data_IF_104298739613
#
_entry.id   IF_104298739613
#
_cell.length_a   1.000
_cell.length_b   1.000
_cell.length_c   1.000
_cell.angle_alpha   90.00
_cell.angle_beta   90.00
_cell.angle_gamma   90.00
#
_symmetry.space_group_name_H-M   'P 1'
#
loop_
_entity.id
_entity.type
_entity.pdbx_description
1 polymer ?
#
# COMPACT_ATOMS: atom_id res chain seq x y z
N UNK A 1 35.29 -7.23 -12.49
CA UNK A 1 36.18 -7.32 -11.51
C UNK A 1 35.61 -7.25 -9.97
N UNK A 2 36.19 -8.36 -9.08
CA UNK A 2 35.16 -9.43 -8.09
C UNK A 2 34.69 -8.08 -7.06
N UNK A 3 33.26 -8.33 -6.73
CA UNK A 3 32.84 -7.82 -5.80
C UNK A 3 33.36 -8.73 -4.36
N UNK A 4 34.19 -8.11 -3.40
CA UNK A 4 34.42 -8.67 -2.25
C UNK A 4 33.62 -8.54 -1.41
N UNK A 5 32.51 -10.04 -0.83
CA UNK A 5 31.87 -10.09 -0.12
C UNK A 5 32.79 -9.97 1.36
N UNK A 6 32.55 -8.60 2.61
CA UNK A 6 32.89 -8.88 4.00
C UNK A 6 31.62 -9.15 4.66
N UNK A 7 32.22 -9.94 5.29
CA UNK A 7 31.63 -10.43 6.12
C UNK A 7 30.49 -10.14 7.50
N UNK A 8 29.77 -10.26 8.64
CA UNK A 8 29.18 -10.18 9.54
C UNK A 8 29.56 -9.45 10.34
N UNK A 9 29.81 -8.49 10.96
CA UNK A 9 30.12 -7.81 12.59
C UNK A 9 28.57 -7.28 13.25
N UNK A 10 28.54 -7.49 14.53
CA UNK A 10 27.74 -7.94 15.62
C UNK A 10 26.91 -6.44 15.67
N UNK A 11 26.03 -6.21 16.45
CA UNK A 11 25.43 -5.65 17.69
C UNK A 11 24.75 -4.04 16.90
N UNK A 12 23.68 -4.18 16.47
CA UNK A 12 22.24 -3.51 16.89
C UNK A 12 20.83 -3.91 16.22
N UNK A 13 19.85 -3.31 17.10
CA UNK A 13 18.21 -3.22 16.54
C UNK A 13 18.52 -3.06 14.75
N UNK A 14 19.20 -3.05 13.95
CA UNK A 14 19.55 -2.42 12.88
C UNK A 14 18.41 -3.31 12.03
N UNK A 15 17.39 -2.83 11.22
CA UNK A 15 16.63 -3.01 10.33
C UNK A 15 17.37 -3.44 9.12
N UNK A 16 17.72 -4.83 8.52
CA UNK A 16 18.44 -5.32 7.88
C UNK A 16 17.13 -4.67 6.36
N UNK A 17 18.37 -3.83 5.40
CA UNK A 17 17.89 -4.21 4.11
C UNK A 17 18.10 -4.65 2.84
N UNK A 18 17.96 -5.22 2.08
CA UNK A 18 17.75 -6.57 0.80
C UNK A 18 17.47 -5.32 -0.23
N UNK A 19 19.00 -5.69 -1.26
CA UNK A 19 19.04 -4.89 -2.28
C UNK A 19 17.86 -6.03 -3.04
N UNK A 20 17.65 -5.02 -4.25
CA UNK A 20 16.45 -6.23 -4.90
C UNK A 20 17.66 -6.26 -6.51
N UNK A 21 17.38 -7.76 -6.99
CA UNK A 21 17.93 -7.99 -8.05
C UNK A 21 17.17 -7.74 -9.22
N UNK A 22 18.10 -7.16 -10.25
CA UNK A 22 17.74 -6.93 -11.66
C UNK A 22 17.02 -8.17 -12.51
N UNK A 23 15.79 -8.10 -12.81
CA UNK A 23 15.54 -9.23 -13.85
C UNK A 23 15.72 -9.54 -15.36
N UNK A 24 16.14 -9.84 -16.28
CA UNK A 24 16.62 -10.03 -17.63
C UNK A 24 15.44 -9.65 -18.61
N UNK A 25 14.36 -10.76 -17.69
CA UNK A 25 13.10 -10.27 -18.88
C UNK A 25 11.88 -8.87 -18.16
N UNK A 26 12.70 -7.94 -17.40
CA UNK A 26 11.71 -7.07 -17.04
C UNK A 26 11.96 -6.25 -18.23
N UNK A 27 10.81 -5.20 -18.50
CA UNK A 27 10.79 -4.05 -19.40
C UNK A 27 9.46 -3.25 -19.08
N UNK A 28 10.16 -1.87 -19.23
CA UNK A 28 9.95 -0.90 -18.95
C UNK A 28 8.62 -0.51 -20.19
N UNK A 29 7.31 -0.95 -20.11
CA UNK A 29 6.69 -1.09 -21.29
C UNK A 29 5.16 0.03 -21.14
N UNK A 30 5.17 0.51 -19.70
CA UNK A 30 3.75 2.32 -19.62
C UNK A 30 2.58 1.27 -19.65
N UNK A 31 2.71 -0.08 -19.44
CA UNK A 31 1.06 -0.97 -19.43
C UNK A 31 1.52 -1.94 -17.72
N UNK A 32 1.23 -0.93 -16.78
CA UNK A 32 1.36 -2.78 -15.87
C UNK A 32 0.15 -2.65 -15.14
N UNK A 33 0.25 -4.02 -14.55
CA UNK A 33 -1.03 -4.51 -14.45
C UNK A 33 -1.71 -3.57 -13.30
N UNK A 34 -2.92 -3.99 -13.49
CA UNK A 34 -4.50 -3.34 -12.63
C UNK A 34 -3.33 -3.04 -11.56
N UNK A 35 -3.46 -1.30 -10.94
CA UNK A 35 -2.88 -0.99 -9.30
C UNK A 35 -5.07 -1.52 -8.62
N UNK A 36 -5.60 -2.55 -8.96
CA UNK A 36 -6.78 -2.64 -8.25
C UNK A 36 -6.15 -3.19 -6.83
N UNK A 37 -6.38 -2.59 -5.50
CA UNK A 37 -6.23 -3.25 -4.36
C UNK A 37 -7.46 -4.06 -3.88
N UNK A 38 -6.73 -5.39 -3.10
CA UNK A 38 -7.76 -6.06 -2.57
C UNK A 38 -9.24 -5.88 -2.00
N UNK A 39 -9.30 -4.54 -1.54
CA UNK A 39 -10.22 -4.03 -0.90
C UNK A 39 -11.37 -3.60 -2.45
N UNK A 40 -10.80 -3.05 -3.41
CA UNK A 40 -11.45 -2.50 -4.73
C UNK A 40 -12.27 -4.00 -5.15
N UNK A 41 -11.31 -4.85 -5.12
CA UNK A 41 -11.24 -6.17 -6.09
C UNK A 41 -12.84 -6.86 -4.78
N UNK A 42 -12.54 -6.94 -3.94
CA UNK A 42 -13.62 -6.44 -2.62
C UNK A 42 -15.32 -6.48 -3.11
N UNK A 43 -15.27 -4.96 -2.96
CA UNK A 43 -16.14 -4.15 -3.95
C UNK A 43 -16.69 -4.48 -5.27
N UNK A 44 -15.63 -5.08 -6.34
CA UNK A 44 -16.50 -5.41 -7.57
C UNK A 44 -16.89 -6.80 -7.20
N UNK A 45 -16.25 -7.47 -6.56
CA UNK A 45 -16.79 -8.88 -6.06
C UNK A 45 -18.61 -8.68 -5.24
N UNK A 46 -18.47 -7.86 -4.46
CA UNK A 46 -19.47 -8.08 -3.28
C UNK A 46 -20.97 -7.23 -4.42
N UNK A 47 -20.30 -6.22 -5.33
CA UNK A 47 -21.75 -5.42 -5.93
C UNK A 47 -21.77 -6.41 -7.27
N UNK A 48 -20.75 -6.96 -8.02
CA UNK A 48 -21.64 -7.85 -9.29
C UNK A 48 -22.46 -9.36 -8.84
N UNK A 49 -22.11 -9.47 -7.50
CA UNK A 49 -22.96 -11.26 -7.48
C UNK A 49 -23.82 -10.30 -6.31
N UNK A 50 -23.46 -10.08 -5.35
CA UNK A 50 -24.64 -9.81 -4.16
C UNK A 50 -25.55 -8.48 -3.66
N UNK A 51 -24.94 -7.18 -4.58
CA UNK A 51 -25.91 -5.80 -4.46
C UNK A 51 -26.82 -6.42 -5.00
N UNK A 52 -27.87 -5.59 -4.67
CA UNK A 52 -29.29 -5.37 -5.68
C UNK A 52 -29.69 -6.68 -5.69
N UNK A 53 -29.39 -8.00 -5.10
CA UNK A 53 -29.66 -9.07 -5.69
C UNK A 53 -29.78 -10.13 -3.94
N UNK A 54 -31.25 -10.62 -3.89
CA UNK A 54 -31.41 -11.79 -2.77
C UNK A 54 -29.92 -12.81 -2.42
N UNK A 55 -29.58 -12.24 -1.54
CA UNK A 55 -28.77 -12.95 -1.03
C UNK A 55 -28.79 -12.96 0.96
N UNK A 56 -27.62 -13.59 1.66
CA UNK A 56 -27.76 -14.16 2.81
C UNK A 56 -26.60 -13.51 3.34
N UNK A 57 -26.64 -12.60 4.69
CA UNK A 57 -25.62 -12.07 5.34
C UNK A 57 -25.77 -12.87 6.48
N UNK A 58 -24.84 -13.24 7.01
CA UNK A 58 -24.53 -13.37 8.63
C UNK A 58 -23.16 -12.38 9.13
N UNK A 59 -23.41 -12.52 10.34
CA UNK A 59 -22.52 -11.45 11.16
C UNK A 59 -22.32 -12.28 12.44
N UNK A 60 -20.99 -11.79 12.90
CA UNK A 60 -20.27 -11.97 14.52
C UNK A 60 -19.49 -10.97 15.39
N UNK A 61 -19.81 -10.52 16.11
CA UNK A 61 -19.14 -9.35 17.03
C UNK A 61 -18.30 -10.32 17.51
N UNK A 62 -18.05 -11.55 17.47
CA UNK A 62 -17.17 -11.88 18.67
C UNK A 62 -16.87 -13.67 17.48
N UNK A 63 -15.63 -14.15 17.36
CA UNK A 63 -15.38 -15.62 16.96
C UNK A 63 -13.92 -15.91 17.35
N UNK A 64 -13.71 -17.06 17.34
CA UNK A 64 -12.00 -17.09 16.68
C UNK A 64 -11.45 -17.05 15.84
N UNK A 65 -12.03 -16.42 15.23
CA UNK A 65 -11.25 -15.24 14.17
C UNK A 65 -11.54 -14.00 14.40
N UNK A 66 -11.88 -13.29 15.35
CA UNK A 66 -12.46 -11.84 15.53
C UNK A 66 -13.93 -11.62 14.99
N UNK A 67 -14.30 -10.47 15.12
CA UNK A 67 -15.47 -10.26 14.51
C UNK A 67 -15.56 -10.53 12.75
N UNK A 68 -16.80 -10.88 12.19
CA UNK A 68 -16.86 -11.38 10.92
C UNK A 68 -17.78 -10.69 10.17
N UNK A 69 -17.92 -10.59 9.02
CA UNK A 69 -19.47 -10.66 7.99
C UNK A 69 -19.20 -11.29 7.04
N UNK A 70 -20.32 -12.21 6.82
CA UNK A 70 -20.21 -13.15 5.59
C UNK A 70 -21.43 -13.06 4.52
N UNK A 71 -21.49 -12.76 3.99
CA UNK A 71 -22.58 -12.94 2.17
C UNK A 71 -22.56 -14.30 1.48
N UNK A 72 -23.17 -14.92 1.18
CA UNK A 72 -23.32 -15.71 0.53
C UNK A 72 -24.98 -16.01 -0.45
N UNK A 73 -24.61 -16.48 -1.74
CA UNK A 73 -25.62 -16.15 -2.89
C UNK A 73 -25.57 -17.48 -3.67
N UNK A 74 -26.44 -17.90 -3.91
CA UNK A 74 -26.85 -18.41 -5.20
C UNK A 74 -26.71 -18.15 -6.91
N UNK A 75 -25.50 -18.32 -7.59
CA UNK A 75 -25.46 -17.85 -8.78
C UNK A 75 -25.83 -18.71 -9.64
N UNK A 76 -26.37 -19.11 -10.06
CA UNK A 76 -26.64 -20.24 -11.38
C UNK A 76 -26.37 -22.06 -10.54
N UNK A 77 -25.34 -22.06 -10.78
CA UNK A 77 -24.82 -23.69 -10.29
C UNK A 77 -23.70 -24.02 -9.64
N UNK A 78 -23.65 -22.22 -8.92
CA UNK A 78 -22.75 -22.22 -7.50
C UNK A 78 -23.20 -21.50 -6.37
N UNK A 79 -23.04 -21.65 -5.71
CA UNK A 79 -22.74 -20.79 -4.37
C UNK A 79 -21.63 -19.98 -3.98
N UNK A 80 -21.38 -18.59 -4.39
CA UNK A 80 -20.46 -17.63 -4.17
C UNK A 80 -20.63 -17.12 -2.48
N UNK A 81 -18.91 -16.97 -2.01
CA UNK A 81 -19.25 -16.43 -0.52
C UNK A 81 -18.60 -15.17 -0.76
N UNK A 82 -18.60 -14.35 0.27
CA UNK A 82 -17.42 -13.49 0.70
C UNK A 82 -17.36 -13.40 2.14
N UNK A 83 -16.05 -13.83 2.46
CA UNK A 83 -15.54 -14.06 3.93
C UNK A 83 -14.95 -12.67 4.35
N UNK A 84 -15.36 -11.99 4.94
CA UNK A 84 -14.55 -10.95 5.90
C UNK A 84 -14.43 -10.85 7.04
N UNK A 85 -13.01 -10.58 7.28
CA UNK A 85 -12.13 -11.51 8.61
C UNK A 85 -10.96 -10.01 8.79
N UNK A 86 -10.85 -9.61 9.86
CA UNK A 86 -9.96 -8.66 10.36
C UNK A 86 -8.67 -9.13 9.80
N UNK A 87 -8.30 -9.74 9.01
CA UNK A 87 -6.82 -10.10 8.05
C UNK A 87 -6.80 -10.08 7.10
N UNK A 88 -8.58 -10.40 6.43
CA UNK A 88 -8.40 -9.59 4.89
C UNK A 88 -10.06 -10.34 4.56
N UNK A 89 -10.05 -10.47 3.30
CA UNK A 89 -11.60 -10.61 2.44
C UNK A 89 -10.98 -12.12 1.96
N UNK A 90 -11.92 -13.45 2.06
CA UNK A 90 -12.19 -14.44 0.79
C UNK A 90 -13.05 -13.98 -0.15
N UNK A 91 -13.07 -14.12 -1.13
CA UNK A 91 -13.67 -14.73 -1.99
C UNK A 91 -14.15 -15.96 -2.57
N UNK A 92 -14.97 -16.82 -2.46
CA UNK A 92 -15.03 -17.99 -2.63
C UNK A 92 -16.20 -18.80 -3.51
N UNK A 93 -15.89 -19.66 -4.31
CA UNK A 93 -17.00 -20.02 -4.98
C UNK A 93 -16.86 -21.70 -4.55
N UNK A 94 -17.79 -22.70 -4.60
CA UNK A 94 -18.28 -23.54 -4.56
C UNK A 94 -19.30 -24.20 -5.91
N UNK A 95 -19.51 -25.15 -6.16
CA UNK A 95 -20.22 -26.01 -6.68
C UNK A 95 -21.80 -26.70 -6.28
N UNK A 96 -23.03 -26.12 -6.77
CA UNK A 96 -23.96 -26.53 -5.83
C UNK A 96 -23.89 -27.82 -5.34
N UNK A 97 -23.68 -28.81 -6.47
CA UNK A 97 -24.04 -30.08 -5.64
C UNK A 97 -22.73 -30.70 -5.20
N UNK A 98 -21.72 -29.85 -4.92
CA UNK A 98 -20.84 -30.30 -3.58
C UNK A 98 -21.09 -29.82 -2.42
N UNK A 99 -22.04 -28.94 -2.13
CA UNK A 99 -22.85 -28.43 -0.74
C UNK A 99 -23.73 -29.86 -0.37
N UNK A 100 -23.32 -30.33 0.75
CA UNK A 100 -23.99 -31.64 1.85
C UNK A 100 -25.18 -31.04 2.14
N UNK A 101 -26.46 -31.93 1.64
CA UNK A 101 -27.35 -31.74 1.78
C UNK A 101 -28.53 -33.11 2.45
N UNK A 102 -29.40 -32.58 3.58
CA UNK A 102 -29.50 -33.87 4.09
C UNK A 102 -30.68 -34.36 2.79
N UNK A 103 -31.34 -35.83 3.04
CA UNK A 103 -32.25 -36.33 1.70
C UNK A 103 -33.41 -35.78 1.63
N UNK A 104 -33.97 -35.59 3.03
CA UNK A 104 -35.61 -35.09 2.93
C UNK A 104 -35.51 -33.32 2.40
N UNK A 105 -34.41 -32.67 2.99
CA UNK A 105 -34.18 -31.52 2.06
C UNK A 105 -34.09 -31.65 0.40
N UNK A 106 -33.08 -32.30 0.15
CA UNK A 106 -33.22 -32.33 -1.22
C UNK A 106 -34.73 -33.34 -1.64
N UNK A 107 -35.24 -34.21 -1.57
CA UNK A 107 -36.66 -34.70 -1.39
C UNK A 107 -37.52 -33.56 -2.25
N UNK A 108 -37.71 -32.74 -0.42
CA UNK A 108 -38.75 -31.57 -0.89
C UNK A 108 -38.09 -30.50 -1.71
N UNK A 109 -36.84 -30.84 -2.47
CA UNK A 109 -36.33 -29.31 -3.27
C UNK A 109 -35.84 -28.04 -2.11
N UNK A 110 -35.60 -28.41 -0.99
CA UNK A 110 -35.27 -27.26 -0.47
C UNK A 110 -33.81 -26.69 -0.44
N UNK A 111 -33.18 -25.95 -0.73
CA UNK A 111 -32.13 -25.37 -0.65
C UNK A 111 -30.88 -26.31 0.52
N UNK A 112 -29.67 -26.35 0.66
CA UNK A 112 -28.94 -26.81 1.43
C UNK A 112 -28.45 -25.46 2.56
N UNK A 113 -28.75 -25.99 3.92
CA UNK A 113 -28.36 -24.86 5.14
C UNK A 113 -27.57 -24.17 4.84
N UNK A 114 -27.70 -22.95 4.93
CA UNK A 114 -26.31 -21.62 5.12
C UNK A 114 -25.25 -22.23 5.62
N UNK A 115 -25.28 -22.95 7.34
CA UNK A 115 -24.45 -23.63 7.50
C UNK A 115 -23.32 -24.79 6.71
N UNK A 116 -24.14 -25.79 6.43
CA UNK A 116 -23.82 -26.42 5.03
C UNK A 116 -22.85 -25.76 4.05
N UNK A 117 -23.50 -24.42 3.72
CA UNK A 117 -23.02 -23.93 2.27
C UNK A 117 -21.71 -22.99 3.05
N UNK A 118 -21.97 -22.67 4.32
CA UNK A 118 -20.41 -22.33 4.72
C UNK A 118 -18.98 -22.68 4.91
N UNK A 119 -19.68 -23.99 5.63
CA UNK A 119 -18.71 -25.18 5.32
C UNK A 119 -18.13 -25.36 4.07
N UNK A 120 -18.88 -26.01 3.40
CA UNK A 120 -18.33 -26.15 1.70
C UNK A 120 -17.26 -24.89 1.14
N UNK A 121 -17.52 -23.72 2.13
CA UNK A 121 -17.07 -22.77 1.20
C UNK A 121 -15.87 -22.28 2.27
N UNK A 122 -15.88 -22.26 3.31
CA UNK A 122 -14.86 -22.26 4.45
C UNK A 122 -14.84 -22.98 5.43
N UNK A 123 -14.27 -23.96 5.60
CA UNK A 123 -14.05 -25.68 6.20
C UNK A 123 -14.25 -25.14 7.76
N UNK A 124 -12.88 -23.86 7.83
CA UNK A 124 -13.07 -23.18 9.11
C UNK A 124 -13.49 -22.50 10.04
N UNK A 125 -14.28 -22.13 9.40
CA UNK A 125 -15.58 -21.13 9.61
C UNK A 125 -16.17 -21.14 10.84
N UNK A 126 -16.11 -20.54 11.78
CA UNK A 126 -16.78 -20.29 13.42
C UNK A 126 -18.33 -20.31 13.07
N UNK A 127 -19.34 -20.99 12.41
CA UNK A 127 -20.13 -21.17 12.09
C UNK A 127 -21.51 -20.89 13.19
N UNK A 128 -21.10 -21.61 14.31
CA UNK A 128 -22.30 -21.46 15.73
C UNK A 128 -21.82 -20.11 16.11
N UNK A 129 -21.09 -19.15 16.01
CA UNK A 129 -21.02 -17.32 16.11
C UNK A 129 -21.66 -16.54 15.28
N UNK A 130 -22.03 -17.14 13.81
CA UNK A 130 -22.77 -16.83 12.86
C UNK A 130 -23.92 -16.27 12.84
N UNK A 131 -24.73 -14.95 13.37
CA UNK A 131 -25.98 -15.11 13.26
C UNK A 131 -26.46 -14.32 11.85
N UNK A 132 -27.71 -14.62 11.36
CA UNK A 132 -27.96 -14.19 10.35
C UNK A 132 -28.11 -12.31 10.45
N UNK A 133 -27.95 -11.49 9.27
CA UNK A 133 -29.19 -10.26 9.34
C UNK A 133 -30.17 -9.77 8.25
N UNK A 134 -31.56 -9.90 8.49
CA UNK A 134 -32.20 -9.04 6.95
C UNK A 134 -32.12 -7.71 6.98
N UNK A 135 -31.41 -6.74 7.87
CA UNK A 135 -31.61 -5.40 7.66
C UNK A 135 -31.38 -5.38 6.07
N UNK A 136 -32.25 -4.30 5.57
CA UNK A 136 -32.28 -3.48 4.05
C UNK A 136 -31.23 -3.08 3.85
N UNK A 137 -30.15 -1.84 4.66
CA UNK A 137 -28.76 -1.04 4.90
C UNK A 137 -27.73 -1.76 5.10
N UNK A 138 -27.71 -3.30 5.78
CA UNK A 138 -26.40 -3.91 5.71
C UNK A 138 -25.82 -3.49 4.47
N UNK A 139 -26.16 -4.21 3.62
CA UNK A 139 -25.70 -4.02 2.03
C UNK A 139 -24.41 -2.85 1.57
N UNK A 140 -25.60 -2.12 2.09
CA UNK A 140 -24.66 -0.26 1.63
C UNK A 140 -23.53 -0.39 2.72
N UNK A 141 -23.58 -0.76 3.89
CA UNK A 141 -22.35 -0.34 4.85
C UNK A 141 -21.71 -1.04 4.65
N UNK A 142 -21.99 -2.66 4.45
CA UNK A 142 -20.57 -3.75 4.05
C UNK A 142 -19.75 -2.72 2.75
N UNK A 143 -20.25 -2.08 1.33
CA UNK A 143 -19.66 -1.55 0.64
C UNK A 143 -18.90 -0.19 1.23
N UNK A 144 -19.83 0.83 2.13
CA UNK A 144 -19.03 1.51 2.97
C UNK A 144 -17.86 1.20 3.77
N UNK A 145 -18.02 0.35 4.30
CA UNK A 145 -16.77 -0.11 5.01
C UNK A 145 -15.81 -0.82 4.21
N UNK A 146 -15.81 -1.37 3.10
CA UNK A 146 -14.84 -1.79 2.08
C UNK A 146 -13.88 -0.41 1.78
N UNK A 147 -15.06 0.51 1.11
CA UNK A 147 -14.70 1.96 0.68
C UNK A 147 -14.05 2.65 1.58
N UNK A 148 -14.17 2.74 2.80
CA UNK A 148 -13.28 3.07 3.85
C UNK A 148 -12.03 2.86 3.91
N UNK A 149 -11.53 1.44 3.70
CA UNK A 149 -10.58 1.22 3.86
C UNK A 149 -9.41 1.16 2.05
N UNK A 150 -10.12 1.80 0.96
CA UNK A 150 -9.42 1.92 -0.11
C UNK A 150 -8.69 3.12 0.27
N UNK A 151 -7.17 2.58 -0.36
CA UNK A 151 -6.75 4.03 -0.60
C UNK A 151 -6.22 4.74 -1.42
N UNK A 152 -6.67 6.07 -1.46
CA UNK A 152 -6.26 7.02 -3.17
C UNK A 152 -5.59 8.08 -2.78
N UNK A 153 -4.89 8.18 -1.38
CA UNK A 153 -3.56 9.16 -1.64
C UNK A 153 -2.28 8.55 -0.95
N UNK A 154 -1.42 8.51 -1.78
CA UNK A 154 0.11 8.10 -0.67
C UNK A 154 0.82 9.54 -0.77
N UNK A 155 1.97 9.54 -0.09
CA UNK A 155 2.78 10.26 0.07
C UNK A 155 4.29 9.57 0.30
N UNK A 156 5.49 10.38 -0.11
CA UNK A 156 6.40 9.47 -0.18
C UNK A 156 7.55 10.67 0.14
N UNK A 157 8.65 10.26 0.65
CA UNK A 157 9.94 11.08 0.80
C UNK A 157 10.41 11.10 -0.07
N UNK A 158 11.34 12.93 -0.57
CA UNK A 158 11.94 12.46 -1.66
C UNK A 158 13.03 13.85 -1.00
N UNK A 159 14.58 12.63 -1.24
CA UNK A 159 15.44 13.27 -0.42
C UNK A 159 16.67 13.31 -1.63
N UNK A 160 17.56 14.21 -1.31
CA UNK A 160 18.44 14.85 -2.80
C UNK A 160 20.14 14.57 -1.49
N UNK A 161 20.85 13.87 -2.50
CA UNK A 161 22.49 14.13 -2.10
C UNK A 161 23.27 14.56 -3.15
N UNK A 162 24.09 15.20 -3.33
CA UNK A 162 24.75 16.22 -4.03
C UNK A 162 25.94 14.56 -3.84
N UNK A 163 26.99 15.22 -5.02
CA UNK A 163 28.09 14.45 -5.63
C UNK A 163 29.00 14.04 -4.08
N UNK A 164 29.53 13.01 -3.87
CA UNK A 164 30.00 12.64 -2.65
C UNK A 164 29.53 12.42 -1.51
N UNK A 165 28.19 12.42 -1.16
CA UNK A 165 27.11 12.47 -0.05
C UNK A 165 26.81 11.25 -0.07
N UNK A 166 26.30 10.60 1.14
CA UNK A 166 26.35 9.02 0.93
C UNK A 166 25.08 9.07 2.54
N UNK A 167 25.03 9.77 3.42
CA UNK A 167 24.08 9.82 4.60
C UNK A 167 22.89 10.59 4.64
N UNK A 168 22.37 10.05 5.61
CA UNK A 168 20.86 10.69 5.85
C UNK A 168 21.15 12.11 6.26
N UNK A 169 21.87 12.85 7.29
CA UNK A 169 22.57 13.99 7.95
C UNK A 169 22.45 15.07 6.72
N UNK A 170 23.33 14.17 5.10
CA UNK A 170 23.52 14.70 4.75
C UNK A 170 22.20 15.33 3.45
N UNK A 171 21.41 14.25 3.43
CA UNK A 171 20.84 14.56 2.34
C UNK A 171 19.72 15.29 3.47
N UNK A 172 19.14 15.36 4.39
CA UNK A 172 18.43 16.88 5.44
C UNK A 172 19.38 17.83 5.43
N UNK A 173 20.63 18.19 5.29
CA UNK A 173 20.92 19.24 5.48
C UNK A 173 21.17 20.06 3.90
N UNK A 174 21.24 19.40 3.07
CA UNK A 174 20.67 20.20 1.70
C UNK A 174 19.10 21.00 1.66
N UNK A 175 19.43 22.43 0.80
CA UNK A 175 18.52 22.96 0.93
C UNK A 175 18.25 23.57 -1.06
N UNK A 176 17.13 24.02 -1.02
CA UNK A 176 17.18 24.60 -2.28
C UNK A 176 18.28 25.30 -2.89
N UNK A 177 18.77 25.96 -2.66
CA UNK A 177 19.88 26.65 -3.42
C UNK A 177 20.74 25.56 -3.82
N UNK A 178 21.07 24.21 -2.78
CA UNK A 178 21.66 22.97 -3.48
C UNK A 178 21.82 22.12 -4.21
N UNK A 179 19.90 22.33 -5.01
CA UNK A 179 19.95 21.45 -5.92
C UNK A 179 20.71 21.74 -7.38
N UNK A 180 20.88 20.30 -7.85
CA UNK A 180 21.45 20.41 -8.99
C UNK A 180 20.21 20.41 -9.95
N UNK A 181 20.69 20.88 -11.45
CA UNK A 181 20.27 20.98 -12.82
C UNK A 181 19.21 19.59 -12.94
N UNK A 182 20.06 18.35 -12.66
CA UNK A 182 19.34 17.11 -12.76
C UNK A 182 18.28 16.90 -11.70
N UNK A 183 18.86 17.17 -11.02
CA UNK A 183 17.85 17.15 -9.64
C UNK A 183 16.11 17.43 -9.64
N UNK A 184 16.55 19.09 -10.14
CA UNK A 184 15.59 20.19 -10.54
C UNK A 184 14.23 19.50 -11.80
N UNK A 185 15.40 18.73 -12.95
CA UNK A 185 14.49 18.09 -14.09
C UNK A 185 13.93 16.99 -13.45
N UNK A 186 14.55 16.47 -12.30
CA UNK A 186 13.89 14.90 -11.60
C UNK A 186 12.70 15.05 -10.81
N UNK A 187 12.57 16.64 -10.23
CA UNK A 187 11.63 16.99 -9.61
C UNK A 187 10.40 17.24 -10.07
N UNK A 188 9.94 17.60 -11.24
CA UNK A 188 9.66 18.00 -12.37
C UNK A 188 9.18 16.97 -13.29
N UNK A 189 10.09 15.73 -13.25
CA UNK A 189 9.40 14.78 -13.93
C UNK A 189 8.35 13.71 -12.68
N UNK A 190 8.59 14.10 -11.65
CA UNK A 190 7.43 13.22 -10.98
C UNK A 190 6.51 13.70 -10.51
N UNK A 191 6.44 15.09 -11.03
CA UNK A 191 5.08 16.04 -10.70
C UNK A 191 5.22 17.39 -11.04
N UNK A 192 4.12 18.10 -10.65
CA UNK A 192 4.07 20.19 -10.58
C UNK A 192 4.57 20.45 -9.10
N UNK A 193 5.41 21.45 -9.34
CA UNK A 193 5.51 22.34 -8.29
C UNK A 193 4.25 23.02 -8.01
N UNK A 194 4.17 22.94 -7.03
CA UNK A 194 2.49 23.56 -6.20
C UNK A 194 3.32 24.65 -4.85
N UNK A 195 2.42 25.74 -5.33
CA UNK A 195 2.25 26.12 -3.56
C UNK A 195 1.34 25.75 -2.49
N UNK A 196 1.96 25.49 -1.25
CA UNK A 196 1.03 25.25 -0.39
C UNK A 196 0.33 25.98 0.36
N UNK A 197 0.39 27.15 0.42
CA UNK A 197 -0.71 27.94 1.24
C UNK A 197 -2.05 28.58 0.25
N UNK A 198 -2.93 27.59 1.00
CA UNK A 198 -4.20 27.67 0.00
C UNK A 198 -4.52 26.73 -0.88
N UNK A 199 -3.45 25.38 -0.34
CA UNK A 199 -3.74 23.86 -1.25
C UNK A 199 -5.13 23.35 -0.74
N UNK A 200 -5.29 22.93 -2.18
CA UNK A 200 -7.36 21.97 -1.36
C UNK A 200 -6.89 20.72 -1.61
N UNK A 201 -5.94 20.18 -2.25
CA UNK A 201 -5.91 18.62 -2.41
C UNK A 201 -5.22 17.91 -1.30
N UNK A 202 -4.94 16.70 -1.98
CA UNK A 202 -4.25 15.95 -0.59
C UNK A 202 -3.18 16.69 -0.11
N UNK A 203 -2.70 16.83 1.11
CA UNK A 203 -1.83 17.42 1.78
C UNK A 203 -0.84 16.99 2.81
N UNK A 204 -0.86 15.72 2.90
CA UNK A 204 -0.01 14.41 3.34
C UNK A 204 0.36 14.71 4.73
N UNK A 205 0.03 16.12 5.61
CA UNK A 205 0.57 16.32 7.03
C UNK A 205 1.08 17.76 6.76
N UNK A 206 1.68 18.31 5.33
CA UNK A 206 2.25 19.73 5.30
C UNK A 206 1.26 20.40 5.78
N UNK A 207 2.15 22.04 6.11
CA UNK A 207 1.13 23.08 6.46
C UNK A 207 0.85 23.71 5.09
N UNK A 208 -0.62 24.10 4.74
CA UNK A 208 -1.43 24.71 3.97
C UNK A 208 -1.81 26.12 4.47
N UNK A 209 -1.28 26.62 5.47
CA UNK A 209 -2.33 27.94 5.85
C UNK A 209 -0.92 28.83 6.65
N UNK A 210 0.15 28.71 7.02
CA UNK A 210 1.11 29.76 7.85
C UNK A 210 2.64 29.21 7.22
N UNK A 211 2.84 28.58 6.24
CA UNK A 211 4.42 28.04 5.52
C UNK A 211 5.21 27.14 6.60
N UNK A 212 4.53 26.70 7.67
CA UNK A 212 5.32 26.02 8.49
C UNK A 212 5.95 24.66 7.92
N UNK A 213 5.83 24.02 6.92
CA UNK A 213 6.48 23.08 6.26
C UNK A 213 6.84 23.04 5.03
N UNK A 214 7.11 24.35 4.57
CA UNK A 214 7.62 24.99 3.53
C UNK A 214 6.90 25.77 2.92
N UNK A 215 6.96 26.32 1.22
CA UNK A 215 6.20 27.01 0.54
C UNK A 215 5.26 26.63 -0.44
N UNK A 216 5.63 25.29 -0.70
CA UNK A 216 5.83 24.41 -2.12
C UNK A 216 6.35 23.05 -1.61
N UNK A 217 5.76 22.30 -2.74
CA UNK A 217 5.85 21.02 -2.42
C UNK A 217 5.50 20.22 -4.16
N UNK A 218 6.20 19.03 -4.46
CA UNK A 218 5.28 18.35 -5.30
C UNK A 218 4.26 17.34 -5.10
N UNK A 219 3.43 17.55 -6.43
CA UNK A 219 2.06 16.44 -6.62
C UNK A 219 1.82 15.94 -8.06
N UNK A 220 1.10 15.09 -7.34
CA UNK A 220 0.44 14.84 -9.04
C UNK A 220 -0.88 13.87 -8.58
N UNK A 221 -1.70 13.78 -9.57
CA UNK A 221 -2.82 12.89 -9.99
C UNK A 221 -2.12 11.87 -10.81
N UNK A 222 -2.51 10.70 -10.19
CA UNK A 222 -1.94 9.56 -11.30
C UNK A 222 -2.77 8.61 -11.26
N UNK A 223 -3.54 7.83 -12.50
CA UNK A 223 -4.05 6.75 -12.18
C UNK A 223 -5.61 6.95 -11.24
N UNK A 224 -5.75 8.31 -10.93
CA UNK A 224 -6.75 8.46 -9.58
C UNK A 224 -6.11 8.29 -8.60
N UNK A 225 -5.23 8.07 -8.06
CA UNK A 225 -4.31 8.71 -7.13
C UNK A 225 -3.62 9.95 -7.10
N UNK A 226 -4.22 10.24 -5.48
CA UNK A 226 -3.43 11.54 -5.39
C UNK A 226 -1.46 11.29 -4.87
N UNK A 227 -0.87 12.24 -5.38
CA UNK A 227 0.47 11.98 -4.78
C UNK A 227 1.04 12.95 -4.22
N UNK A 228 1.50 12.91 -2.93
CA UNK A 228 2.81 13.99 -2.48
C UNK A 228 3.97 13.60 -2.32
N UNK A 229 5.20 14.60 -2.77
CA UNK A 229 6.38 14.44 -1.98
C UNK A 229 6.57 15.50 -1.15
N UNK A 230 7.35 14.29 -0.03
CA UNK A 230 8.07 15.89 1.25
C UNK A 230 9.16 16.17 0.40
N UNK A 231 9.48 16.82 -0.55
CA UNK A 231 10.67 17.15 -0.94
C UNK A 231 12.16 17.99 0.38
N UNK A 232 13.03 17.02 0.24
CA UNK A 232 14.16 17.67 1.74
C UNK A 232 14.08 19.11 1.47
N UNK A 233 14.44 19.49 0.13
CA UNK A 233 15.11 20.66 -0.18
C UNK A 233 14.25 21.91 -0.50
N UNK A 234 12.78 21.35 -0.27
CA UNK A 234 11.58 22.31 -0.12
C UNK A 234 10.90 22.21 1.30
N UNK A 235 11.56 21.61 2.40
CA UNK A 235 11.18 21.34 3.61
C UNK A 235 11.89 22.70 4.42
N UNK A 236 11.39 23.30 5.56
CA UNK A 236 12.18 24.46 5.93
C UNK A 236 13.73 24.07 6.83
N UNK A 237 14.96 24.56 6.45
CA UNK A 237 15.99 24.28 6.93
C UNK A 237 16.27 24.91 8.34
N UNK A 238 16.49 24.35 9.46
CA UNK A 238 17.47 24.85 10.71
C UNK A 238 18.67 25.09 10.62
N UNK A 239 19.50 25.96 10.93
CA UNK A 239 21.10 26.09 10.92
C UNK A 239 21.17 25.25 12.37
N UNK A 240 20.58 25.79 13.01
CA UNK A 240 20.80 25.55 14.86
C UNK A 240 20.57 24.29 15.11
N UNK A 241 20.05 23.35 13.85
CA UNK A 241 19.09 21.76 14.58
C UNK A 241 20.17 20.88 13.08
N UNK A 242 21.33 20.61 13.71
CA UNK A 242 22.13 19.25 12.79
C UNK A 242 21.14 18.40 12.23
N UNK A 243 20.25 17.87 13.29
CA UNK A 243 19.81 16.22 13.12
C UNK A 243 18.38 16.42 12.14
N UNK A 244 18.00 17.81 11.80
CA UNK A 244 16.84 18.52 11.17
C UNK A 244 15.60 17.62 11.34
N UNK A 245 15.39 18.03 12.23
CA UNK A 245 14.28 17.02 13.33
C UNK A 245 13.12 17.11 12.82
N UNK A 246 12.31 18.45 12.07
CA UNK A 246 11.20 18.68 11.31
C UNK A 246 11.17 18.18 9.68
N UNK A 247 12.42 18.37 9.13
CA UNK A 247 12.44 17.20 7.85
C UNK A 247 12.14 15.97 7.84
N UNK A 248 12.89 15.41 9.16
CA UNK A 248 13.16 14.24 9.71
C UNK A 248 11.68 13.40 9.83
N UNK A 249 11.14 14.60 10.47
CA UNK A 249 9.57 14.21 11.36
C UNK A 249 8.62 14.32 9.70
N UNK A 250 8.61 14.49 8.58
CA UNK A 250 7.93 14.49 7.48
C UNK A 250 8.67 12.91 6.66
N UNK A 251 9.68 13.26 6.29
CA UNK A 251 10.39 11.86 5.36
C UNK A 251 10.52 10.80 6.14
N UNK A 252 10.98 10.98 7.17
CA UNK A 252 11.08 10.09 8.30
C UNK A 252 10.10 9.09 8.60
N UNK A 253 8.87 9.82 8.65
CA UNK A 253 7.45 9.04 8.62
C UNK A 253 7.30 8.78 7.89
N UNK A 254 7.47 8.60 6.25
CA UNK A 254 6.88 8.06 5.02
C UNK A 254 7.40 6.46 4.89
N UNK A 255 6.83 6.07 4.33
CA UNK A 255 7.14 3.88 4.11
C UNK A 255 7.99 3.94 3.05
N UNK A 256 7.96 4.75 2.00
CA UNK A 256 8.92 4.86 1.15
C UNK A 256 9.77 6.33 0.67
N UNK A 257 11.26 6.13 0.72
CA UNK A 257 11.57 7.14 0.43
C UNK A 257 12.40 6.99 -0.71
N UNK A 258 12.23 7.73 -1.91
CA UNK A 258 13.19 8.13 -2.94
C UNK A 258 14.21 8.98 -2.65
N UNK A 259 15.47 8.54 -3.66
CA UNK A 259 16.79 9.22 -2.82
C UNK A 259 17.43 9.57 -4.41
N UNK A 260 17.15 10.76 -4.88
CA UNK A 260 18.15 11.42 -5.76
C UNK A 260 19.32 11.32 -5.75
N UNK A 261 20.60 11.16 -6.56
CA UNK A 261 21.53 11.43 -6.01
C UNK A 261 22.54 11.79 -7.04
N UNK A 262 23.57 12.95 -7.00
CA UNK A 262 24.00 13.14 -8.60
C UNK A 262 25.28 12.28 -8.66
N UNK A 263 25.68 11.64 -8.06
CA UNK A 263 26.77 10.64 -8.63
C UNK A 263 26.22 8.99 -8.30
N UNK A 264 27.47 8.07 -8.47
CA UNK A 264 27.37 6.69 -8.27
C UNK A 264 27.57 6.82 -6.94
N UNK A 265 27.72 7.63 -6.25
CA UNK A 265 28.19 7.37 -4.30
C UNK A 265 26.65 6.78 -3.60
N UNK A 266 26.54 5.69 -3.32
CA UNK A 266 25.63 4.65 -2.92
C UNK A 266 25.39 5.74 -1.79
N UNK A 267 23.64 5.43 -1.53
CA UNK A 267 23.22 5.59 -0.16
C UNK A 267 23.51 4.74 1.07
N UNK A 268 24.21 5.24 1.98
CA UNK A 268 24.73 4.48 3.19
C UNK A 268 23.35 3.77 3.71
N UNK A 269 22.69 3.26 3.92
CA UNK A 269 21.50 2.78 4.00
C UNK A 269 21.88 2.42 5.65
N UNK A 270 22.59 2.03 6.37
CA UNK A 270 22.58 1.65 7.71
C UNK A 270 22.61 2.81 8.55
N UNK A 271 22.98 4.38 7.45
CA UNK A 271 22.55 6.16 8.52
C UNK A 271 21.13 5.86 8.54
N UNK A 272 20.04 5.44 7.67
CA UNK A 272 18.79 5.76 7.94
C UNK A 272 18.47 4.90 8.99
N UNK A 273 17.99 5.88 10.35
CA UNK A 273 17.41 5.99 11.07
C UNK A 273 16.12 5.60 11.68
N UNK A 274 15.30 5.99 10.70
CA UNK A 274 14.11 5.45 10.95
C UNK A 274 13.16 4.68 10.96
N UNK A 275 12.00 4.11 11.76
CA UNK A 275 11.11 2.76 11.86
C UNK A 275 10.66 2.50 10.82
N UNK A 276 10.22 3.43 10.45
CA UNK A 276 8.96 3.76 9.26
C UNK A 276 9.30 3.66 7.79
N UNK A 277 10.66 3.87 7.77
CA UNK A 277 10.96 3.56 6.17
C UNK A 277 11.02 2.51 6.16
N UNK A 278 10.31 1.74 5.50
CA UNK A 278 10.04 0.29 4.35
C UNK A 278 10.70 0.24 3.25
N UNK A 279 11.23 0.94 2.63
CA UNK A 279 11.35 0.89 1.20
C UNK A 279 12.35 1.80 0.65
N UNK A 280 13.89 2.17 0.43
CA UNK A 280 14.14 3.35 -0.37
C UNK A 280 14.80 2.86 -1.82
N UNK A 281 14.20 4.02 -2.65
CA UNK A 281 14.49 3.72 -3.95
C UNK A 281 15.39 5.03 -3.99
N UNK A 282 16.69 4.41 -4.43
CA UNK A 282 17.72 5.59 -5.20
C UNK A 282 17.94 5.14 -6.44
N UNK A 283 17.78 6.91 -6.80
CA UNK A 283 17.74 7.11 -8.49
C UNK A 283 19.31 8.02 -8.85
N UNK A 284 19.44 7.61 -9.80
CA UNK A 284 20.99 8.74 -10.95
C UNK A 284 20.27 9.32 -11.74
N UNK A 285 20.87 9.73 -12.24
CA UNK A 285 21.34 10.54 -13.69
C UNK A 285 22.17 8.87 -14.50
N UNK A 286 21.96 8.38 -15.42
CA UNK A 286 22.69 8.01 -16.37
C UNK A 286 22.55 8.28 -18.38
N UNK A 287 23.27 9.20 -18.38
CA UNK A 287 22.73 9.53 -19.64
C UNK A 287 21.84 10.30 -19.78
N UNK A 288 21.02 9.87 -21.05
CA UNK A 288 19.54 10.54 -21.27
C UNK A 288 18.28 9.08 -20.45
N UNK A 289 18.57 8.67 -19.27
CA UNK A 289 18.30 7.50 -19.06
C UNK A 289 18.02 7.80 -17.05
N UNK A 290 17.57 7.47 -16.73
CA UNK A 290 17.84 7.41 -14.77
C UNK A 290 18.32 5.82 -14.56
N UNK A 291 18.99 5.37 -13.66
CA UNK A 291 19.60 4.51 -12.94
C UNK A 291 18.65 4.15 -12.25
N UNK A 292 18.46 3.45 -11.65
CA UNK A 292 17.15 2.40 -10.50
C UNK A 292 18.36 1.21 -9.45
N UNK A 293 18.09 1.82 -7.88
CA UNK A 293 17.72 0.61 -7.19
C UNK A 293 17.33 0.56 -6.00
N UNK A 294 16.55 -0.59 -5.38
CA UNK A 294 15.55 -0.37 -4.68
C UNK A 294 16.28 -1.67 -3.30
N UNK A 295 15.68 -1.24 -2.48
CA UNK A 295 16.45 -1.53 -1.10
C UNK A 295 15.45 -1.67 -0.08
N UNK A 296 14.98 -2.93 0.31
CA UNK A 296 13.68 -3.21 1.14
C UNK A 296 14.16 -3.93 2.21
N UNK A 297 13.02 -3.12 3.56
CA UNK A 297 13.91 -3.92 4.91
C UNK A 297 12.96 -5.14 5.12
N UNK A 298 13.55 -6.30 5.62
CA UNK A 298 13.48 -7.42 6.26
C UNK A 298 12.26 -7.72 6.66
N UNK A 299 10.78 -8.66 5.65
CA UNK A 299 9.48 -8.80 6.09
C UNK A 299 8.65 -8.19 5.12
N UNK A 300 9.40 -7.15 3.91
CA UNK A 300 8.68 -6.62 2.93
C UNK A 300 8.28 -7.77 1.71
N UNK A 301 7.47 -8.37 1.45
CA UNK A 301 7.61 -9.08 0.49
C UNK A 301 7.72 -8.27 -1.27
N UNK A 302 8.18 -8.90 -2.05
CA UNK A 302 8.09 -8.75 -3.25
C UNK A 302 7.11 -7.61 -4.33
N UNK A 303 7.37 -6.95 -4.80
CA UNK A 303 6.47 -5.56 -5.86
C UNK A 303 6.85 -5.55 -6.81
N UNK A 304 6.00 -5.90 -7.83
CA UNK A 304 5.87 -5.16 -9.29
C UNK A 304 5.93 -3.62 -9.50
N UNK A 305 6.40 -3.32 -10.66
CA UNK A 305 7.14 -3.89 -11.78
C UNK A 305 8.76 -4.28 -10.98
N UNK A 306 8.88 -5.38 -11.71
CA UNK A 306 10.36 -5.58 -11.30
C UNK A 306 10.99 -4.78 -12.24
N UNK A 307 12.36 -4.88 -11.41
CA UNK A 307 13.70 -3.62 -11.90
C UNK A 307 14.29 -4.38 -13.33
N UNK A 308 14.58 -3.44 -14.33
CA UNK A 308 15.14 -4.28 -15.74
C UNK A 308 16.42 -4.63 -15.22
N UNK A 309 17.38 -5.29 -16.15
CA UNK A 309 18.59 -5.60 -16.24
C UNK A 309 19.26 -5.16 -17.99
N UNK A 310 19.93 -3.63 -17.95
CA UNK A 310 20.34 -2.93 -16.80
C UNK A 310 19.06 -1.98 -15.58
N UNK A 311 19.41 -1.65 -15.19
CA UNK A 311 18.74 -1.19 -14.04
C UNK A 311 18.42 0.28 -14.55
N UNK A 312 17.81 0.37 -15.51
CA UNK A 312 17.58 1.79 -16.05
C UNK A 312 16.18 1.75 -16.71
N UNK A 313 15.67 3.44 -16.84
CA UNK A 313 14.36 3.16 -17.50
C UNK A 313 14.77 4.69 -18.14
N UNK A 314 13.75 5.52 -19.08
CA UNK A 314 13.93 6.19 -19.60
C UNK A 314 13.02 7.27 -18.47
N UNK A 315 13.68 8.80 -19.20
CA UNK A 315 12.89 10.04 -19.12
C UNK A 315 11.68 10.65 -19.71
N UNK A 316 11.10 9.50 -19.71
CA UNK A 316 9.40 9.60 -20.47
C UNK A 316 8.31 9.45 -19.91
N UNK A 317 7.18 9.67 -20.27
CA UNK A 317 6.08 9.73 -19.40
C UNK A 317 6.51 7.83 -19.09
N UNK A 318 6.61 7.13 -19.83
CA UNK A 318 6.87 5.50 -19.70
C UNK A 318 7.61 5.14 -18.61
N UNK A 319 8.78 6.00 -18.51
CA UNK A 319 9.41 5.47 -17.37
C UNK A 319 9.44 6.71 -15.92
N UNK A 320 8.55 7.80 -16.17
CA UNK A 320 7.58 8.47 -15.14
C UNK A 320 6.62 6.89 -14.10
N UNK A 321 5.82 6.34 -15.48
CA UNK A 321 4.68 5.66 -14.82
C UNK A 321 4.97 4.06 -14.33
N UNK A 322 6.16 3.89 -14.80
CA UNK A 322 7.32 2.72 -14.15
C UNK A 322 7.55 3.08 -12.56
N UNK A 323 7.85 4.11 -12.75
CA UNK A 323 8.63 4.80 -11.36
C UNK A 323 7.28 5.25 -10.02
N UNK A 324 6.71 5.47 -10.28
CA UNK A 324 4.82 5.66 -10.03
C UNK A 324 4.18 4.48 -9.50
N UNK A 325 4.58 3.59 -10.62
CA UNK A 325 3.98 2.08 -9.84
C UNK A 325 4.54 1.30 -9.01
N UNK A 326 6.36 1.58 -9.05
CA UNK A 326 6.89 1.08 -7.95
C UNK A 326 6.84 1.20 -6.56
N UNK A 327 6.56 2.92 -6.69
CA UNK A 327 6.23 3.79 -4.98
C UNK A 327 5.25 3.02 -4.61
N UNK A 328 3.79 2.97 -5.30
CA UNK A 328 3.08 3.07 -5.11
C UNK A 328 2.69 1.25 -3.72
N UNK A 329 3.54 0.52 -4.90
CA UNK A 329 3.66 -1.12 -4.82
C UNK A 329 4.16 -1.31 -3.80
N UNK A 330 5.64 -0.44 -3.89
CA UNK A 330 6.53 -0.53 -2.25
C UNK A 330 5.50 -0.46 -1.03
N UNK A 331 4.76 0.61 -1.17
CA UNK A 331 4.17 0.92 0.16
C UNK A 331 3.19 0.03 0.34
N UNK A 332 2.77 -0.50 -0.85
CA UNK A 332 1.12 -1.31 -0.13
C UNK A 332 2.16 -2.77 0.15
N UNK A 333 3.58 -3.23 -0.50
CA UNK A 333 4.03 -4.04 0.09
C UNK A 333 4.36 -4.21 1.50
N UNK A 334 4.82 -3.07 1.76
CA UNK A 334 5.07 -2.29 3.44
C UNK A 334 3.67 -2.89 4.16
N UNK A 335 2.80 -2.77 3.87
CA UNK A 335 1.76 -2.95 4.76
C UNK A 335 1.33 -4.29 4.69
N UNK A 336 2.00 -5.34 4.38
CA UNK A 336 2.07 -6.76 5.08
C UNK A 336 3.41 -6.94 5.45
N UNK A 337 4.19 -6.25 5.90
CA UNK A 337 5.53 -6.44 6.27
C UNK A 337 4.72 -6.40 8.62
N UNK A 338 5.61 -7.62 9.03
CA UNK A 338 5.31 -7.52 10.58
C UNK A 338 4.89 -6.00 11.54
N UNK A 339 5.78 -5.05 10.81
CA UNK A 339 5.29 -3.70 11.40
C UNK A 339 4.20 -3.15 11.34
N UNK A 340 3.74 -3.50 10.03
CA UNK A 340 2.27 -2.67 9.93
C UNK A 340 1.07 -3.34 9.55
N UNK A 341 0.94 -5.05 9.52
CA UNK A 341 -0.18 -5.89 9.34
C UNK A 341 -0.86 -5.48 10.55
N UNK A 342 -0.80 -5.63 11.73
CA UNK A 342 -1.10 -5.57 12.74
C UNK A 342 -2.02 -4.39 12.73
N UNK A 343 -1.62 -3.42 12.75
CA UNK A 343 -2.16 -1.82 12.42
C UNK A 343 -2.98 -1.84 11.40
N UNK A 344 -3.18 -2.43 10.27
CA UNK A 344 -4.12 -2.55 9.58
C UNK A 344 -5.25 -3.53 9.85
N UNK A 345 -4.62 -4.24 10.43
CA UNK A 345 -5.94 -5.56 11.21
C UNK A 345 -6.60 -5.07 12.06
N UNK A 346 -6.27 -4.20 12.78
CA UNK A 346 -6.89 -3.31 13.97
C UNK A 346 -7.64 -2.49 13.60
N UNK A 347 -7.90 -1.43 12.52
CA UNK A 347 -8.59 -0.96 11.60
C UNK A 347 -10.05 -1.61 10.80
N UNK A 348 -9.30 -2.46 11.13
CA UNK A 348 -10.43 -3.53 9.72
C UNK A 348 -11.40 -3.88 10.82
N UNK A 349 -10.60 -4.80 11.94
CA UNK A 349 -10.93 -5.13 13.36
C UNK A 349 -12.20 -4.16 14.13
N UNK A 350 -12.15 -2.73 14.10
CA UNK A 350 -13.02 -1.72 14.18
C UNK A 350 -13.99 -1.45 13.62
N UNK A 351 -13.63 -1.08 12.15
CA UNK A 351 -14.55 -1.34 11.31
C UNK A 351 -15.78 -2.51 11.44
N UNK A 352 -15.38 -3.78 11.10
CA UNK A 352 -16.02 -5.18 11.06
C UNK A 352 -17.10 -5.01 12.05
N UNK A 353 -16.33 -4.74 13.60
CA UNK A 353 -17.01 -4.85 14.63
C UNK A 353 -18.28 -4.01 14.53
N UNK A 354 -17.90 -2.69 14.57
CA UNK A 354 -19.22 -1.68 14.27
C UNK A 354 -20.19 -2.05 13.40
N UNK A 355 -19.64 -2.78 12.19
CA UNK A 355 -21.15 -3.72 11.40
C UNK A 355 -21.75 -4.80 12.03
N UNK A 356 -20.86 -5.22 12.83
CA UNK A 356 -21.09 -6.43 13.71
C UNK A 356 -22.42 -5.95 14.98
N UNK A 357 -21.90 -4.77 15.76
CA UNK A 357 -22.72 -4.04 16.72
C UNK A 357 -23.97 -4.03 16.36
N UNK A 358 -23.92 -2.89 14.80
CA UNK A 358 -25.09 -2.28 14.66
C UNK A 358 -25.77 -3.13 14.09
N UNK A 359 -25.95 -4.53 13.47
CA UNK A 359 -26.76 -5.42 12.54
C UNK A 359 -26.89 -6.85 12.80
N UNK A 360 -25.97 -7.10 13.52
CA UNK A 360 -26.05 -9.06 14.13
C UNK A 360 -27.26 -9.00 14.63
N UNK A 361 -28.10 -10.00 14.26
CA UNK A 361 -29.48 -10.48 14.51
C UNK A 361 -30.41 -9.53 14.82
N UNK A 362 -30.38 -8.70 13.91
CA UNK A 362 -31.32 -7.30 13.47
C UNK A 362 -32.06 -8.40 11.69
#
# INVERSE_FOLDING_TARGET
MSLNAGGPSHSGDGATFSLEKPQAAAKVTGVHESLLQECERDIIWYRDYFFGKPHINLLAKSSTRGPLAVSIVLDGDYYKGIVRTTEGSERLTVPRDSVASSFWRKLFGMPPTPSSILRALSPNIPVPALKPSREPSLPNELLAMEERQVIRSYKFGLGYLRAGQSTEEQLFANTEEDMSAEFKEFVNFLGETIDLKGWRGYRAGLDVANDQTGKQSVYTKWQGYEIMFHVSTYLPHNQGDRQQLEKKRHIGNDIVVLIFQDSDTPFNLPTLTSKQNHVVIAVRPDGDKYCISVSSKTGVPHFNPDIPDPPQFNRDAVGRDFLLHKLVNAERASYKSPSFAPKISRTRNVLLLDVAERFEGR
#
